data_IF_249188994671
#
_entry.id   IF_249188994671
#
_cell.length_a   1.000
_cell.length_b   1.000
_cell.length_c   1.000
_cell.angle_alpha   90.00
_cell.angle_beta   90.00
_cell.angle_gamma   90.00
#
_symmetry.space_group_name_H-M   'P 1'
#
loop_
_entity.id
_entity.type
_entity.pdbx_description
1 polymer ?
#
# COMPACT_ATOMS: atom_id res chain seq x y z
N UNK A 1 19.22 -11.29 -8.20
CA UNK A 1 18.09 -11.16 -7.94
C UNK A 1 17.39 -9.71 -7.02
N UNK A 2 18.63 -9.71 -6.36
CA UNK A 2 18.66 -8.20 -5.13
C UNK A 2 17.92 -6.72 -5.89
N UNK A 3 19.38 -6.26 -6.82
CA UNK A 3 18.45 -5.35 -7.81
C UNK A 3 16.98 -5.18 -8.61
N UNK A 4 16.69 -6.41 -8.73
CA UNK A 4 15.17 -6.55 -9.29
C UNK A 4 14.08 -5.91 -8.52
N UNK A 5 14.26 -6.84 -7.33
CA UNK A 5 13.41 -6.79 -5.55
C UNK A 5 13.41 -4.75 -6.00
N UNK A 6 14.56 -4.64 -5.28
CA UNK A 6 15.02 -3.25 -4.53
C UNK A 6 14.57 -2.30 -6.16
N UNK A 7 14.73 -2.46 -7.30
CA UNK A 7 14.50 -1.57 -8.57
C UNK A 7 12.55 -1.34 -8.39
N UNK A 8 12.02 -2.36 -8.22
CA UNK A 8 10.50 -2.64 -8.42
C UNK A 8 9.69 -2.30 -7.31
N UNK A 9 10.18 -2.06 -6.10
CA UNK A 9 9.65 -1.50 -4.72
C UNK A 9 9.69 0.02 -4.99
N UNK A 10 11.12 0.42 -5.57
CA UNK A 10 11.33 1.91 -5.53
C UNK A 10 10.24 3.19 -5.37
N UNK A 11 9.81 3.81 -4.99
CA UNK A 11 9.07 4.69 -4.67
C UNK A 11 9.16 5.39 -6.79
N UNK A 12 10.60 5.93 -7.03
CA UNK A 12 10.46 6.26 -8.01
C UNK A 12 10.61 5.95 -9.25
N UNK A 13 10.12 4.88 -9.34
CA UNK A 13 9.72 3.70 -10.63
C UNK A 13 8.19 3.46 -10.68
N UNK A 14 7.15 4.21 -9.52
CA UNK A 14 6.08 5.19 -9.89
C UNK A 14 5.45 3.89 -9.72
N UNK A 15 5.02 2.84 -9.34
CA UNK A 15 4.40 1.25 -8.96
C UNK A 15 3.90 1.44 -7.59
N UNK A 16 4.87 2.22 -6.57
CA UNK A 16 4.70 1.96 -5.13
C UNK A 16 4.79 3.76 -4.54
N UNK A 17 4.35 4.03 -3.72
CA UNK A 17 3.83 4.90 -2.47
C UNK A 17 4.18 4.58 -1.00
N UNK A 18 4.57 5.56 -0.11
CA UNK A 18 5.52 4.98 0.86
C UNK A 18 4.23 6.30 1.83
N UNK A 19 3.92 5.82 2.98
CA UNK A 19 3.24 6.77 4.05
C UNK A 19 4.17 7.77 4.72
N UNK A 20 3.78 8.52 5.63
CA UNK A 20 4.91 9.25 6.56
C UNK A 20 5.68 8.30 7.47
N UNK A 21 5.78 6.93 7.64
CA UNK A 21 6.40 6.16 8.51
C UNK A 21 7.31 5.32 7.37
N UNK A 22 7.13 5.36 6.03
CA UNK A 22 8.18 5.17 5.04
C UNK A 22 7.79 3.42 4.75
N UNK A 23 6.35 2.79 4.97
CA UNK A 23 5.84 1.97 4.73
C UNK A 23 5.16 1.94 3.17
N UNK A 24 5.55 0.94 1.93
CA UNK A 24 5.26 0.79 1.12
C UNK A 24 3.48 0.52 0.61
N UNK A 25 2.73 1.08 -0.33
CA UNK A 25 1.71 0.77 -0.83
C UNK A 25 1.44 0.96 -2.43
N UNK A 26 0.71 0.13 -2.97
CA UNK A 26 0.83 0.51 -4.18
C UNK A 26 0.12 1.83 -5.05
N UNK A 27 0.71 2.59 -5.35
CA UNK A 27 0.20 4.09 -6.10
C UNK A 27 -1.17 3.85 -6.98
N UNK A 28 -1.92 4.80 -6.46
CA UNK A 28 -3.25 4.61 -6.83
C UNK A 28 -3.29 5.24 -8.31
N UNK A 29 -2.08 6.13 -8.71
CA UNK A 29 -1.93 6.78 -9.94
C UNK A 29 -1.03 6.13 -11.01
N UNK A 30 -0.61 5.02 -10.46
CA UNK A 30 0.54 3.92 -11.38
C UNK A 30 0.19 3.71 -12.46
N UNK A 31 -0.86 4.22 -12.97
CA UNK A 31 -1.83 3.85 -14.52
C UNK A 31 -1.32 5.22 -15.29
N UNK A 32 -0.92 6.17 -14.92
CA UNK A 32 -0.65 7.74 -15.11
C UNK A 32 0.77 7.51 -15.61
N UNK A 33 1.65 6.98 -14.97
CA UNK A 33 3.08 6.35 -15.59
C UNK A 33 3.03 5.46 -16.30
N UNK A 34 2.79 4.41 -15.91
CA UNK A 34 2.75 3.03 -16.79
C UNK A 34 1.46 2.56 -17.18
N UNK A 35 1.29 2.40 -18.77
CA UNK A 35 0.41 1.81 -19.42
C UNK A 35 -0.40 0.58 -18.60
N UNK A 36 0.88 -0.50 -18.84
CA UNK A 36 0.77 -1.71 -18.12
C UNK A 36 1.07 -2.13 -16.80
N UNK A 37 0.87 -1.26 -15.50
CA UNK A 37 1.15 -1.04 -14.02
C UNK A 37 0.42 -2.31 -13.64
N UNK A 38 -1.11 -2.78 -14.12
CA UNK A 38 -1.72 -4.11 -13.57
C UNK A 38 -0.18 -5.11 -13.78
N UNK A 39 -0.29 -5.20 -15.20
CA UNK A 39 1.04 -6.72 -15.32
C UNK A 39 2.14 -6.71 -14.46
N UNK A 40 2.66 -5.19 -13.97
CA UNK A 40 4.03 -5.22 -13.45
C UNK A 40 3.55 -5.76 -11.78
N UNK A 41 2.01 -5.34 -11.68
CA UNK A 41 1.67 -6.17 -10.43
C UNK A 41 1.51 -7.34 -9.94
N UNK A 42 1.23 -7.67 -11.16
CA UNK A 42 1.17 -9.04 -11.39
C UNK A 42 2.46 -10.20 -10.99
N UNK A 43 3.31 -9.67 -12.03
CA UNK A 43 4.30 -9.94 -12.12
C UNK A 43 5.21 -10.09 -10.64
N UNK A 44 4.93 -8.81 -9.94
CA UNK A 44 5.55 -8.70 -8.45
C UNK A 44 5.19 -9.43 -7.79
N UNK A 45 3.54 -9.74 -8.05
CA UNK A 45 2.63 -10.20 -6.66
C UNK A 45 3.43 -12.21 -7.08
N UNK A 46 3.39 -12.71 -7.89
CA UNK A 46 4.12 -13.66 -8.29
C UNK A 46 5.67 -13.74 -7.72
N UNK A 47 6.52 -12.83 -8.12
CA UNK A 47 7.94 -13.23 -7.57
C UNK A 47 7.85 -12.83 -6.32
N UNK A 48 6.78 -12.47 -5.53
CA UNK A 48 7.04 -12.30 -3.83
C UNK A 48 6.93 -13.85 -3.09
N UNK A 49 5.16 -13.92 -3.88
CA UNK A 49 4.97 -15.52 -3.58
C UNK A 49 5.76 -16.26 -3.43
N UNK A 50 6.80 -16.67 -4.61
CA UNK A 50 7.77 -17.45 -5.19
C UNK A 50 8.96 -17.10 -4.18
N UNK A 51 9.48 -15.43 -4.04
CA UNK A 51 10.09 -15.51 -2.38
C UNK A 51 9.90 -15.86 -1.42
N UNK A 52 8.37 -16.20 -0.95
CA UNK A 52 7.84 -16.61 0.54
C UNK A 52 8.07 -18.40 0.53
N UNK A 53 7.94 -18.45 -0.55
CA UNK A 53 7.78 -19.94 -0.88
C UNK A 53 8.86 -21.02 -0.75
N UNK A 54 10.32 -19.94 -1.21
CA UNK A 54 11.70 -20.52 -1.24
C UNK A 54 12.28 -20.16 -0.07
N UNK A 55 11.40 -19.42 1.23
CA UNK A 55 11.97 -18.87 2.31
C UNK A 55 13.15 -17.41 2.39
N UNK A 56 12.85 -16.65 1.55
CA UNK A 56 13.90 -15.40 1.22
C UNK A 56 12.95 -14.48 2.19
N UNK A 57 13.56 -14.07 2.87
CA UNK A 57 13.41 -13.18 3.37
C UNK A 57 13.89 -11.80 3.06
N UNK A 58 12.49 -10.75 2.11
CA UNK A 58 13.27 -9.68 1.96
C UNK A 58 12.42 -9.09 3.09
N UNK A 59 13.12 -7.41 3.10
CA UNK A 59 13.22 -6.21 3.69
C UNK A 59 11.98 -5.37 2.76
N UNK A 60 10.90 -5.90 2.82
CA UNK A 60 9.80 -4.49 2.13
C UNK A 60 8.39 -4.67 3.79
N UNK A 61 8.93 -3.27 3.70
CA UNK A 61 7.73 -2.83 4.89
C UNK A 61 6.73 -2.53 4.41
N UNK A 62 6.11 -2.98 4.32
CA UNK A 62 4.41 -2.93 3.55
C UNK A 62 3.97 -2.14 4.54
N UNK A 63 2.75 -1.45 4.32
CA UNK A 63 1.77 -0.25 5.02
C UNK A 63 0.71 -1.69 5.61
N UNK A 64 0.15 -1.48 6.91
CA UNK A 64 -0.79 -2.48 7.48
C UNK A 64 -1.87 -2.45 6.96
N UNK A 65 -2.67 -1.74 6.52
CA UNK A 65 -3.52 -1.15 5.40
C UNK A 65 -3.65 -2.12 4.41
N UNK A 66 -2.65 -2.01 3.46
CA UNK A 66 -2.51 -2.94 2.36
C UNK A 66 -2.15 -4.21 2.15
N UNK A 67 -1.40 -4.72 3.80
CA UNK A 67 -1.11 -6.27 3.76
C UNK A 67 -2.95 -6.36 4.60
N UNK A 68 -3.30 -5.75 5.12
CA UNK A 68 -4.78 -6.29 5.43
C UNK A 68 -6.06 -6.34 4.47
N UNK A 69 -6.08 -5.54 3.45
CA UNK A 69 -6.74 -5.90 2.18
C UNK A 69 -6.06 -7.20 1.32
N UNK A 70 -4.80 -7.55 1.52
CA UNK A 70 -4.38 -8.39 1.11
C UNK A 70 -4.96 -10.12 1.27
N UNK A 71 -5.47 -9.36 2.81
CA UNK A 71 -5.76 -10.99 3.39
C UNK A 71 -7.30 -10.87 3.96
N UNK A 72 -7.65 -10.19 2.67
CA UNK A 72 -9.68 -10.01 2.66
C UNK A 72 -10.04 -9.52 3.44
N UNK A 73 -9.43 -8.97 4.86
CA UNK A 73 -10.23 -8.22 5.86
C UNK A 73 -10.84 -6.71 5.58
N UNK A 74 -11.72 -6.88 5.92
CA UNK A 74 -12.36 -5.38 5.84
C UNK A 74 -11.77 -4.05 6.79
N UNK A 75 -11.00 -3.34 5.98
CA UNK A 75 -10.13 -1.98 6.56
C UNK A 75 -11.52 -1.18 7.62
N UNK A 76 -11.50 -1.28 8.51
CA UNK A 76 -12.73 -0.42 9.10
C UNK A 76 -11.69 1.09 9.07
N UNK A 77 -12.79 2.09 9.65
CA UNK A 77 -12.24 3.43 10.38
C UNK A 77 -11.38 4.06 10.88
N UNK A 78 -10.90 2.84 11.68
CA UNK A 78 -9.77 3.08 12.83
C UNK A 78 -7.93 2.21 11.82
N UNK A 79 -8.38 1.63 10.65
CA UNK A 79 -7.24 1.12 10.17
C UNK A 79 -6.70 2.62 8.98
N UNK A 80 -7.88 3.41 8.98
CA UNK A 80 -7.34 4.87 8.15
C UNK A 80 -6.28 5.81 8.41
N UNK A 81 -6.47 5.94 10.12
CA UNK A 81 -5.44 6.72 9.97
C UNK A 81 -3.52 6.45 9.78
N UNK A 82 -3.60 4.97 9.42
CA UNK A 82 -2.05 4.44 8.70
C UNK A 82 -2.31 4.86 7.10
N UNK A 83 -3.42 5.33 6.63
CA UNK A 83 -3.34 5.53 5.19
C UNK A 83 -3.24 7.11 5.01
N UNK A 84 -4.43 7.51 5.80
CA UNK A 84 -4.69 9.05 5.75
C UNK A 84 -5.09 9.40 7.43
N UNK A 85 -3.84 10.18 7.92
CA UNK A 85 -4.48 11.08 9.31
C UNK A 85 -5.72 12.04 9.48
N UNK A 86 -5.30 12.53 8.28
CA UNK A 86 -6.18 13.76 8.29
C UNK A 86 -7.40 13.89 7.70
N UNK A 87 -7.66 12.46 6.72
CA UNK A 87 -9.27 11.90 6.33
C UNK A 87 -10.18 11.53 7.75
N UNK A 88 -8.99 10.75 8.90
CA UNK A 88 -9.17 10.01 9.79
C UNK A 88 -10.12 11.02 10.78
N UNK A 89 -9.13 12.26 10.88
CA UNK A 89 -9.66 13.45 12.04
C UNK A 89 -10.86 13.61 11.58
N UNK A 90 -10.64 14.19 10.46
CA UNK A 90 -12.19 14.99 9.55
C UNK A 90 -13.76 13.66 9.78
N UNK A 91 -13.32 12.48 9.55
CA UNK A 91 -14.62 11.69 9.88
C UNK A 91 -14.82 11.76 10.97
N UNK A 92 -13.87 12.11 11.97
CA UNK A 92 -14.20 11.45 13.45
C UNK A 92 -15.20 12.54 13.80
N UNK A 93 -14.67 13.91 13.55
CA UNK A 93 -15.33 15.07 13.68
C UNK A 93 -16.45 15.09 13.22
N UNK A 94 -16.92 14.49 11.72
CA UNK A 94 -17.79 14.64 11.35
C UNK A 94 -19.41 13.36 12.37
N UNK A 95 -18.37 12.50 12.53
CA UNK A 95 -18.68 11.49 13.78
C UNK A 95 -19.20 11.69 14.82
N UNK A 96 -19.09 12.92 15.29
CA UNK A 96 -19.08 13.14 16.69
C UNK A 96 -19.86 15.19 16.65
N UNK A 97 -20.31 15.29 15.39
CA UNK A 97 -20.68 16.87 15.06
C UNK A 97 -22.41 16.35 15.83
N UNK A 98 -22.69 17.37 16.86
CA UNK A 98 -23.94 17.31 17.28
C UNK A 98 -24.61 18.83 16.90
N UNK A 99 -23.90 19.62 16.28
CA UNK A 99 -24.33 20.74 15.52
C UNK A 99 -25.71 20.02 14.49
N UNK A 100 -26.83 21.07 14.03
CA UNK A 100 -27.53 21.08 12.99
C UNK A 100 -27.34 21.79 12.23
N UNK A 101 -27.44 20.84 10.65
CA UNK A 101 -27.42 21.35 9.67
C UNK A 101 -28.24 22.35 9.24
#
# INVERSE_FOLDING_TARGET
MENITRASFDVQYGLFKETADHLLYPNPGSGMIHEQHLQFFHFLGTLLAKAMFEGILGDLPFATFFLSKLKQKHNYLNDLPSLDPELYRHLIFLKRYEGDI
#
